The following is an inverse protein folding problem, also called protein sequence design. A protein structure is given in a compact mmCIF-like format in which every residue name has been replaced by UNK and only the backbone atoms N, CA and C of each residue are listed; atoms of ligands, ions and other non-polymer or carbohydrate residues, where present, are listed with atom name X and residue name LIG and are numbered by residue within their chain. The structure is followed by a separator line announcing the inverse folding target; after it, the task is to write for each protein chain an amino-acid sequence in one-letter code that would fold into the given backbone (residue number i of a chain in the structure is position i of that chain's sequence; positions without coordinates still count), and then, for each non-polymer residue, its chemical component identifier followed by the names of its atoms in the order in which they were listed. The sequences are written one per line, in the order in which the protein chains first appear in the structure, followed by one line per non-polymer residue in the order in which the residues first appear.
data_IF_160379682396
#
_entry.id   IF_160379682396
#
_cell.length_a   1.000
_cell.length_b   1.000
_cell.length_c   1.000
_cell.angle_alpha   90.00
_cell.angle_beta   90.00
_cell.angle_gamma   90.00
#
_symmetry.space_group_name_H-M   'P 1'
#
loop_
_entity.id
_entity.type
_entity.pdbx_description
1 polymer ?
#
# COMPACT_ATOMS: atom_id res chain seq x y z
N UNK A 1 -42.39 -7.54 24.97
CA UNK A 1 -42.86 -6.61 25.35
C UNK A 1 -41.88 -5.44 24.03
N UNK A 2 -42.55 -4.53 23.64
CA UNK A 2 -41.79 -3.37 22.61
C UNK A 2 -40.54 -2.60 23.53
N UNK A 3 -39.39 -2.71 23.73
CA UNK A 3 -38.43 -1.38 23.74
C UNK A 3 -38.80 -0.58 23.41
N UNK A 4 -38.69 0.49 23.60
CA UNK A 4 -39.03 1.68 22.81
C UNK A 4 -37.72 2.61 22.30
N UNK A 5 -37.59 2.94 21.03
CA UNK A 5 -35.83 3.16 20.87
C UNK A 5 -35.71 4.80 21.35
N UNK A 6 -35.13 4.77 22.38
CA UNK A 6 -34.40 5.92 23.11
C UNK A 6 -33.41 6.44 22.41
N UNK A 7 -32.91 7.31 22.25
CA UNK A 7 -31.86 8.23 21.85
C UNK A 7 -30.58 7.61 22.10
N UNK A 8 -30.26 6.63 22.50
CA UNK A 8 -29.11 5.43 22.35
C UNK A 8 -28.54 5.20 21.69
N UNK A 9 -27.42 4.63 20.96
CA UNK A 9 -27.33 4.70 19.16
C UNK A 9 -27.27 3.39 19.63
N UNK A 10 -27.30 2.71 18.32
CA UNK A 10 -27.45 1.48 18.01
C UNK A 10 -26.27 0.11 19.38
N UNK A 11 -27.57 -0.61 19.84
CA UNK A 11 -26.94 -1.75 21.07
C UNK A 11 -26.31 -2.91 19.74
N UNK A 12 -24.96 -3.15 20.18
CA UNK A 12 -24.41 -4.41 19.42
C UNK A 12 -24.31 -5.68 20.80
N UNK A 13 -24.59 -6.76 20.23
CA UNK A 13 -24.62 -8.19 20.90
C UNK A 13 -23.31 -8.63 20.89
N UNK A 14 -21.99 -8.21 22.15
CA UNK A 14 -20.85 -9.42 21.38
C UNK A 14 -20.68 -10.21 22.31
N UNK A 15 -21.71 -10.96 22.89
CA UNK A 15 -21.61 -12.36 23.68
C UNK A 15 -20.56 -13.31 23.12
N UNK A 16 -19.30 -14.04 24.40
CA UNK A 16 -18.44 -14.90 23.48
C UNK A 16 -17.49 -14.43 22.94
N UNK A 17 -18.06 -13.03 22.56
CA UNK A 17 -16.50 -12.99 21.80
C UNK A 17 -15.45 -11.55 22.52
N UNK A 18 -14.18 -11.63 22.20
CA UNK A 18 -13.52 -10.56 22.20
C UNK A 18 -13.22 -9.50 21.48
N UNK A 19 -13.52 -8.18 22.41
CA UNK A 19 -13.17 -6.88 21.37
C UNK A 19 -11.79 -6.37 21.55
N UNK A 20 -11.49 -6.25 20.55
CA UNK A 20 -9.93 -5.57 20.39
C UNK A 20 -10.23 -4.22 19.49
N UNK A 21 -9.21 -3.56 19.55
CA UNK A 21 -9.07 -2.75 18.31
C UNK A 21 -8.61 -3.23 17.50
N UNK A 22 -8.69 -2.53 15.83
CA UNK A 22 -8.76 -3.02 14.66
C UNK A 22 -7.11 -3.19 14.31
N UNK A 23 -7.30 -3.81 13.71
CA UNK A 23 -5.46 -4.61 13.47
C UNK A 23 -5.18 -3.48 12.30
N UNK A 24 -3.21 -3.45 12.61
CA UNK A 24 -2.82 -2.56 11.24
C UNK A 24 -1.62 -3.61 11.00
N UNK A 25 -1.21 -3.12 9.54
CA UNK A 25 -0.09 -4.07 9.02
C UNK A 25 0.64 -2.85 8.17
N UNK A 26 1.77 -2.71 8.23
CA UNK A 26 2.77 -1.94 8.22
C UNK A 26 3.67 -2.24 6.95
N UNK A 27 3.29 -3.14 6.36
CA UNK A 27 3.72 -3.70 4.92
C UNK A 27 3.22 -3.89 3.91
N UNK A 28 2.57 -3.89 2.89
CA UNK A 28 1.36 -4.29 2.25
C UNK A 28 2.17 -3.67 0.74
N UNK A 29 1.19 -4.63 -0.44
CA UNK A 29 1.09 -4.10 -1.72
C UNK A 29 -0.28 -4.52 -2.29
N UNK A 30 -1.29 -3.89 -2.07
CA UNK A 30 -2.70 -4.10 -2.42
C UNK A 30 -2.94 -4.03 -3.87
N UNK A 31 -1.95 -3.47 -4.72
CA UNK A 31 -2.08 -3.17 -5.70
C UNK A 31 -1.17 -4.94 -6.67
N UNK A 32 -0.61 -5.03 -6.04
CA UNK A 32 0.12 -6.46 -6.40
C UNK A 32 -0.78 -7.60 -6.92
N UNK A 33 -0.75 -8.87 -7.42
CA UNK A 33 -1.72 -10.06 -8.00
C UNK A 33 -0.87 -10.69 -7.00
N UNK A 34 -0.01 -10.83 -5.56
CA UNK A 34 0.33 -11.58 -4.85
C UNK A 34 1.42 -12.55 -5.35
N UNK A 35 1.68 -12.74 -6.69
CA UNK A 35 2.79 -13.70 -7.62
C UNK A 35 4.05 -13.33 -6.47
N UNK A 36 4.81 -14.80 -6.78
CA UNK A 36 6.24 -14.43 -5.72
C UNK A 36 7.18 -14.20 -6.75
N UNK A 37 6.71 -13.33 -7.98
CA UNK A 37 8.06 -12.70 -8.37
C UNK A 37 7.72 -10.99 -8.97
N UNK A 38 8.53 -10.23 -9.40
CA UNK A 38 8.64 -8.66 -9.37
C UNK A 38 8.06 -8.35 -10.87
N UNK A 39 8.27 -9.69 -11.90
CA UNK A 39 7.45 -9.24 -13.13
C UNK A 39 5.88 -9.51 -12.79
N UNK A 40 5.18 -10.42 -12.06
CA UNK A 40 3.88 -10.46 -11.91
C UNK A 40 3.44 -9.40 -11.29
N UNK A 41 4.17 -8.01 -10.59
CA UNK A 41 3.95 -6.96 -10.25
C UNK A 41 3.14 -5.72 -11.23
N UNK A 42 4.18 -6.22 -12.80
CA UNK A 42 3.84 -4.88 -13.32
C UNK A 42 3.82 -5.46 -14.86
N UNK A 43 3.73 -6.77 -15.13
CA UNK A 43 4.18 -7.08 -16.78
C UNK A 43 2.85 -7.57 -17.10
N UNK A 44 2.39 -6.62 -18.26
CA UNK A 44 1.48 -7.51 -19.48
C UNK A 44 -0.30 -6.89 -18.21
N UNK A 45 -0.44 -6.90 -17.38
CA UNK A 45 -1.84 -6.43 -16.85
C UNK A 45 -2.35 -4.93 -17.02
N UNK A 46 -3.07 -4.85 -17.85
CA UNK A 46 -3.75 -3.35 -17.73
C UNK A 46 -4.31 -2.74 -16.38
N UNK A 47 -3.76 -1.16 -15.95
CA UNK A 47 -4.17 -0.73 -15.03
C UNK A 47 -5.20 -0.58 -14.31
N UNK A 48 -6.72 -0.83 -15.23
CA UNK A 48 -7.96 -0.87 -14.83
C UNK A 48 -8.16 -2.08 -14.00
N UNK A 49 -7.50 -3.30 -14.30
CA UNK A 49 -8.11 -5.13 -14.02
C UNK A 49 -6.76 -4.80 -12.88
N UNK A 50 -5.72 -3.68 -12.72
CA UNK A 50 -5.07 -3.79 -11.14
C UNK A 50 -5.66 -3.53 -10.40
N UNK A 51 -6.67 -2.25 -10.44
CA UNK A 51 -7.77 -0.95 -9.78
C UNK A 51 -8.54 -1.91 -8.99
N UNK A 52 -9.48 -2.91 -10.19
CA UNK A 52 -10.39 -3.92 -9.70
C UNK A 52 -10.21 -4.89 -8.43
N UNK A 53 -8.97 -5.32 -8.78
CA UNK A 53 -8.33 -6.40 -7.78
C UNK A 53 -7.58 -5.61 -6.66
N UNK A 54 -7.12 -4.49 -6.95
CA UNK A 54 -7.07 -3.47 -5.65
C UNK A 54 -8.21 -3.21 -5.26
N UNK A 55 -9.16 -3.01 -5.34
CA UNK A 55 -10.46 -3.15 -4.70
C UNK A 55 -11.35 -4.11 -4.08
N UNK A 56 -11.05 -5.38 -4.06
CA UNK A 56 -11.21 -6.86 -3.67
C UNK A 56 -10.15 -6.62 -2.45
N UNK A 57 -9.42 -6.56 -3.00
CA UNK A 57 -8.43 -7.00 -1.77
C UNK A 57 -7.71 -5.61 -0.92
N UNK A 58 -8.54 -4.90 -1.05
CA UNK A 58 -8.92 -3.66 0.14
C UNK A 58 -10.10 -4.04 1.05
N UNK A 59 -11.12 -4.57 0.28
CA UNK A 59 -12.01 -5.08 1.17
C UNK A 59 -11.76 -6.72 1.90
N UNK A 60 -11.72 -7.31 1.47
CA UNK A 60 -10.58 -8.56 2.07
C UNK A 60 -10.13 -8.15 3.13
N UNK A 61 -9.17 -7.18 3.06
CA UNK A 61 -8.26 -6.53 4.19
C UNK A 61 -8.63 -6.20 5.58
N UNK A 62 -9.93 -5.40 4.67
CA UNK A 62 -11.31 -4.57 6.14
C UNK A 62 -11.78 -5.75 6.57
N UNK A 63 -12.00 -7.20 5.74
CA UNK A 63 -13.24 -7.61 6.63
C UNK A 63 -12.51 -9.01 7.22
N UNK A 64 -10.69 -8.68 6.84
CA UNK A 64 -9.96 -9.85 8.09
C UNK A 64 -9.28 -9.11 9.40
N UNK A 65 -10.30 -7.73 9.32
CA UNK A 65 -10.02 -7.28 10.58
C UNK A 65 -8.98 -5.83 10.86
N UNK A 66 -8.16 -6.01 9.47
CA UNK A 66 -7.07 -4.42 9.35
C UNK A 66 -7.95 -3.65 8.75
N UNK A 67 -7.75 -2.55 9.48
CA UNK A 67 -8.82 -1.42 9.59
C UNK A 67 -7.40 -0.18 9.35
N UNK A 68 -5.90 -0.46 9.61
CA UNK A 68 -5.31 0.77 9.43
C UNK A 68 -4.27 -0.27 8.37
N UNK A 69 -3.79 0.26 6.96
CA UNK A 69 -2.47 -0.28 6.24
C UNK A 69 -1.46 0.99 6.04
N UNK A 70 -0.14 0.50 5.40
CA UNK A 70 0.55 0.70 5.42
C UNK A 70 0.93 0.21 3.42
N UNK A 71 0.71 0.99 2.44
CA UNK A 71 0.93 0.55 1.04
C UNK A 71 2.22 1.16 1.07
N UNK A 72 2.81 0.34 0.53
CA UNK A 72 4.67 0.88 0.17
C UNK A 72 5.29 0.86 -1.16
N UNK A 73 4.04 0.27 -2.33
CA UNK A 73 4.65 0.92 -3.39
C UNK A 73 3.42 0.42 -4.60
N UNK A 74 3.51 1.06 -5.70
CA UNK A 74 2.22 0.69 -6.78
C UNK A 74 2.76 1.38 -7.69
N UNK A 75 2.50 0.76 -9.11
CA UNK A 75 3.02 1.38 -10.22
C UNK A 75 1.31 2.17 -10.53
N UNK A 76 2.11 3.63 -11.17
CA UNK A 76 1.26 4.44 -11.83
C UNK A 76 0.13 5.71 -10.10
N UNK A 77 0.94 5.55 -9.51
CA UNK A 77 0.74 5.55 -7.75
C UNK A 77 -0.86 5.00 -7.62
N UNK A 78 -1.21 3.75 -8.46
CA UNK A 78 -2.77 3.27 -7.62
C UNK A 78 -2.94 3.00 -6.12
N UNK A 79 -2.07 2.77 -5.40
CA UNK A 79 -2.33 2.94 -3.77
C UNK A 79 -2.52 4.43 -3.51
N UNK A 80 -2.10 5.03 -4.03
CA UNK A 80 -2.75 6.58 -3.46
C UNK A 80 -4.00 6.89 -4.07
N UNK A 81 -4.89 6.23 -5.32
CA UNK A 81 -5.93 6.77 -5.98
C UNK A 81 -6.80 5.73 -5.15
N UNK A 82 -6.13 4.28 -4.89
CA UNK A 82 -7.16 3.48 -3.95
C UNK A 82 -7.20 4.35 -2.72
N UNK A 83 -6.51 4.70 -1.90
CA UNK A 83 -6.88 5.29 -0.65
C UNK A 83 -7.68 6.20 -0.79
N UNK A 84 -7.20 7.49 -1.87
CA UNK A 84 -8.77 8.64 -1.51
C UNK A 84 -9.87 7.86 -2.20
N UNK A 85 -10.30 7.03 -2.44
CA UNK A 85 -11.13 6.56 -3.09
C UNK A 85 -11.95 5.76 -1.81
N UNK A 86 -10.92 4.79 -1.08
CA UNK A 86 -11.47 4.71 0.20
C UNK A 86 -12.10 5.73 0.97
N UNK A 87 -11.06 7.04 1.33
CA UNK A 87 -11.44 8.27 1.79
C UNK A 87 -12.49 9.04 1.38
N UNK A 88 -13.13 9.12 0.38
CA UNK A 88 -13.99 9.49 0.00
C UNK A 88 -15.29 8.51 0.11
N UNK A 89 -15.21 7.44 0.47
CA UNK A 89 -16.58 6.36 0.90
C UNK A 89 -16.63 5.86 -0.31
N UNK A 90 -16.05 5.84 -1.86
CA UNK A 90 -16.53 5.26 -2.93
C UNK A 90 -16.27 4.08 -2.48
N UNK A 91 -15.26 3.16 -2.46
CA UNK A 91 -14.70 1.84 -2.11
C UNK A 91 -14.59 1.32 -0.32
N UNK A 92 -15.70 0.16 0.01
CA UNK A 92 -15.13 0.06 1.01
C UNK A 92 -13.76 -0.80 1.10
N UNK A 93 -13.23 -0.24 2.31
CA UNK A 93 -11.83 -0.99 2.96
C UNK A 93 -11.00 0.09 3.81
N UNK A 94 -9.90 -0.80 4.32
CA UNK A 94 -9.24 -0.27 5.53
C UNK A 94 -8.38 1.61 4.80
N UNK A 95 -8.46 2.29 6.34
CA UNK A 95 -7.54 3.41 5.94
C UNK A 95 -5.91 2.96 5.14
N UNK A 96 -5.40 4.06 4.33
CA UNK A 96 -4.17 3.46 3.67
C UNK A 96 -3.28 4.97 3.40
N UNK A 97 -2.09 4.23 4.25
CA UNK A 97 -1.38 5.03 4.42
C UNK A 97 -0.18 4.90 2.87
N UNK A 98 -0.21 5.44 2.02
CA UNK A 98 0.04 5.19 0.46
C UNK A 98 1.52 6.11 0.05
N UNK A 99 2.72 4.91 -0.05
CA UNK A 99 3.53 5.57 -0.42
C UNK A 99 3.74 6.14 -1.96
N UNK A 100 2.59 5.89 -2.58
CA UNK A 100 3.20 5.91 -3.87
C UNK A 100 4.25 5.20 -4.87
N UNK A 101 5.02 5.67 -5.47
CA UNK A 101 6.41 4.99 -5.69
C UNK A 101 7.61 4.81 -4.68
N UNK A 102 8.05 3.80 -4.24
CA UNK A 102 9.16 3.65 -3.71
C UNK A 102 10.27 4.31 -4.48
N UNK A 103 11.63 4.79 -3.38
CA UNK A 103 12.52 5.02 -4.03
C UNK A 103 13.87 4.15 -3.97
N UNK A 104 14.40 3.81 -5.58
CA UNK A 104 15.35 3.08 -5.47
C UNK A 104 16.75 3.56 -6.36
N UNK A 105 18.06 2.97 -6.16
CA UNK A 105 18.71 3.71 -7.54
C UNK A 105 18.95 2.95 -8.47
N UNK A 106 19.60 3.33 -9.42
CA UNK A 106 19.73 2.80 -10.76
C UNK A 106 19.61 0.84 -10.44
N UNK A 107 18.64 0.42 -11.29
CA UNK A 107 18.70 -1.08 -11.49
C UNK A 107 18.94 -1.61 -9.74
N UNK A 108 18.12 -1.00 -8.60
CA UNK A 108 17.95 -1.13 -7.13
C UNK A 108 16.53 -2.21 -7.27
N UNK A 109 16.62 -2.55 -5.87
CA UNK A 109 15.01 -3.23 -5.54
C UNK A 109 13.83 -2.52 -6.12
N UNK A 110 13.08 -3.00 -7.07
CA UNK A 110 11.81 -2.23 -7.35
C UNK A 110 11.80 -1.57 -8.28
N UNK A 111 12.83 -1.37 -9.10
CA UNK A 111 13.08 -0.40 -10.39
C UNK A 111 12.28 -0.36 -11.20
N UNK A 112 11.83 -1.81 -11.97
CA UNK A 112 10.93 -2.22 -12.99
C UNK A 112 9.25 -2.03 -12.66
N UNK A 113 9.23 -1.75 -10.69
CA UNK A 113 7.70 -2.14 -10.75
C UNK A 113 7.00 -0.97 -10.18
N UNK A 114 7.64 -0.82 -9.09
CA UNK A 114 7.28 -0.01 -7.71
C UNK A 114 7.77 1.30 -7.25
N UNK A 115 9.08 1.91 -7.73
CA UNK A 115 10.15 2.32 -7.45
C UNK A 115 10.42 3.04 -8.31
N UNK A 116 11.12 4.55 -7.81
CA UNK A 116 11.05 5.04 -8.89
C UNK A 116 12.51 5.49 -8.71
N UNK A 117 13.61 5.53 -9.68
CA UNK A 117 14.81 5.54 -9.62
C UNK A 117 15.47 6.63 -9.42
N UNK A 118 16.43 7.04 -8.71
CA UNK A 118 17.12 8.15 -8.22
C UNK A 118 18.54 8.14 -7.65
N UNK A 119 19.30 8.81 -7.97
CA UNK A 119 21.13 8.88 -7.56
C UNK A 119 21.46 9.74 -6.98
N UNK A 120 22.17 10.19 -5.81
CA UNK A 120 22.79 11.01 -5.21
C UNK A 120 21.26 11.69 -4.31
N UNK A 121 22.36 12.61 -3.52
CA UNK A 121 21.14 13.24 -2.66
C UNK A 121 20.46 13.86 -3.16
N UNK A 122 20.68 14.73 -4.16
CA UNK A 122 19.67 15.65 -4.57
C UNK A 122 18.38 15.15 -5.59
N UNK A 123 18.78 14.17 -6.49
CA UNK A 123 17.45 13.14 -6.52
C UNK A 123 16.73 12.28 -6.23
N UNK A 124 17.50 12.10 -4.93
CA UNK A 124 16.54 11.58 -3.99
C UNK A 124 15.21 12.30 -3.22
N UNK A 125 15.96 13.86 -2.93
CA UNK A 125 15.05 14.85 -2.58
C UNK A 125 13.71 14.92 -3.70
N UNK A 126 14.06 15.13 -4.88
CA UNK A 126 13.24 15.24 -5.84
C UNK A 126 12.41 13.95 -5.68
N UNK A 127 12.84 12.83 -5.82
CA UNK A 127 11.91 11.76 -5.74
C UNK A 127 11.08 12.03 -4.43
N UNK A 128 11.17 11.91 -3.20
CA UNK A 128 10.38 12.23 -2.16
C UNK A 128 9.19 13.85 -2.44
N UNK A 129 9.79 14.84 -2.90
CA UNK A 129 8.91 15.52 -3.14
C UNK A 129 7.89 15.28 -4.20
N UNK A 130 8.30 14.56 -5.36
CA UNK A 130 6.96 14.38 -6.33
C UNK A 130 6.23 12.95 -5.64
N UNK A 131 6.74 12.23 -4.73
CA UNK A 131 5.71 11.42 -3.73
C UNK A 131 4.77 12.33 -2.92
N UNK A 132 5.11 13.11 -2.67
CA UNK A 132 4.69 14.08 -1.22
C UNK A 132 3.52 14.96 -2.72
N UNK A 133 3.87 15.39 -3.36
CA UNK A 133 3.19 16.79 -4.67
C UNK A 133 2.36 15.18 -5.19
N UNK A 134 2.65 14.16 -5.59
CA UNK A 134 1.15 13.15 -5.54
C UNK A 134 -0.02 12.40 -5.13
N UNK A 135 0.23 12.77 -3.49
CA UNK A 135 -0.09 12.64 -2.27
C UNK A 135 -0.34 11.64 -1.04
N UNK A 136 1.23 11.29 -1.67
CA UNK A 136 1.94 9.84 -0.91
C UNK A 136 1.39 10.47 0.70
N UNK A 137 1.16 9.30 1.83
CA UNK A 137 1.11 9.71 3.22
C UNK A 137 2.37 8.99 4.02
N UNK A 138 3.16 8.57 3.00
CA UNK A 138 4.61 7.65 3.67
C UNK A 138 5.91 8.01 2.45
N UNK A 139 6.59 7.62 2.82
CA UNK A 139 7.59 7.62 2.03
C UNK A 139 8.76 5.85 1.65
N UNK A 140 8.82 5.58 1.16
CA UNK A 140 9.18 3.95 1.01
C UNK A 140 10.61 4.53 0.36
N UNK A 141 11.79 3.80 1.03
CA UNK A 141 13.19 3.60 0.62
C UNK A 141 13.18 2.10 0.48
N UNK A 142 14.07 1.84 -1.09
CA UNK A 142 14.89 0.53 -0.91
C UNK A 142 15.95 0.65 -0.86
N UNK A 143 16.76 0.18 0.81
CA UNK A 143 17.88 0.38 1.34
C UNK A 143 19.11 -0.36 0.61
N UNK A 144 18.39 -1.24 0.47
CA UNK A 144 19.07 -2.28 -0.03
C UNK A 144 18.82 -3.38 -1.62
N UNK A 145 19.43 -4.32 -2.25
CA UNK A 145 18.98 -5.16 -2.86
C UNK A 145 17.46 -5.87 -2.28
N UNK A 146 16.27 -7.02 -3.07
CA UNK A 146 15.80 -7.29 -2.90
C UNK A 146 15.69 -8.91 -3.10
N UNK A 147 15.08 -10.00 -2.72
CA UNK A 147 14.70 -11.43 -2.92
C UNK A 147 14.04 -11.52 -4.12
N UNK A 148 13.03 -10.59 -4.76
CA UNK A 148 12.35 -10.21 -5.79
C UNK A 148 12.69 -9.93 -7.28
N UNK A 149 13.91 -9.01 -6.70
CA UNK A 149 14.44 -8.78 -7.91
C UNK A 149 15.77 -9.32 -8.66
N UNK A 150 16.12 -9.93 -9.86
CA UNK A 150 17.01 -10.85 -10.20
C UNK A 150 18.03 -9.36 -10.30
N UNK A 151 19.30 -10.22 -10.01
CA UNK A 151 20.19 -9.51 -10.12
C UNK A 151 21.10 -8.42 -9.00
N UNK A 152 20.27 -8.51 -8.04
CA UNK A 152 20.39 -7.71 -6.64
C UNK A 152 21.03 -8.56 -5.35
N UNK A 153 21.89 -8.10 -5.13
CA UNK A 153 22.28 -8.42 -3.22
C UNK A 153 21.19 -7.99 -2.46
N UNK A 154 20.24 -8.34 -1.66
CA UNK A 154 19.84 -8.33 -0.72
C UNK A 154 20.69 -7.84 0.55
N UNK A 155 22.09 -7.74 0.98
CA UNK A 155 22.99 -7.20 1.61
C UNK A 155 23.74 -6.16 1.39
N UNK A 156 23.78 -5.83 0.11
CA UNK A 156 24.37 -4.83 -0.50
C UNK A 156 23.64 -3.65 -0.31
N UNK A 157 24.00 -2.51 0.29
CA UNK A 157 23.32 -1.23 0.56
C UNK A 157 23.21 -0.57 -0.91
N UNK A 158 21.96 -0.20 -1.21
CA UNK A 158 21.60 0.57 -2.49
C UNK A 158 21.64 1.91 -2.59
N UNK A 159 22.10 2.69 -1.34
CA UNK A 159 22.56 4.28 -0.90
C UNK A 159 23.98 4.07 0.08
N UNK A 160 24.58 5.33 -0.55
CA UNK A 160 26.06 5.32 0.70
C UNK A 160 25.81 6.52 1.12
N UNK A 161 25.45 7.76 0.39
CA UNK A 161 25.29 9.03 0.95
C UNK A 161 23.82 9.32 0.71
#
# INVERSE_FOLDING_TARGET
MTAAADEAGAVLACECMYIVPGLSDCHVHRTSSGAGNEESLTRGMPTAIRAFRAMRHAEATLRAGFTLVRDLGAPEHLNIHLARAIADGLIEGPTILAAGFGVTMTGGHGHTAIAREADGPDEVRKAVREQLRAGAGAIKLFASGGVMTPGVDPRAPSFTE
#
